data_IF_549217821464
#
_entry.id   IF_549217821464
#
_cell.length_a   1.000
_cell.length_b   1.000
_cell.length_c   1.000
_cell.angle_alpha   90.00
_cell.angle_beta   90.00
_cell.angle_gamma   90.00
#
_symmetry.space_group_name_H-M   'P 1'
#
loop_
_entity.id
_entity.type
_entity.pdbx_description
1 polymer ?
#
# COMPACT_ATOMS: atom_id res chain seq x y z
N UNK A 1 48.17 47.96 15.79
CA UNK A 1 46.81 47.53 15.83
C UNK A 1 46.51 47.72 14.08
N UNK A 2 46.66 46.63 13.58
CA UNK A 2 46.40 47.08 12.30
C UNK A 2 44.81 46.56 11.67
N UNK A 3 44.25 47.79 11.22
CA UNK A 3 42.90 47.73 10.98
C UNK A 3 43.07 46.80 9.71
N UNK A 4 42.69 45.61 9.50
CA UNK A 4 42.40 45.11 8.60
C UNK A 4 41.34 45.50 8.06
N UNK A 5 41.17 46.07 6.66
CA UNK A 5 40.40 46.64 5.88
C UNK A 5 39.28 45.43 5.66
N UNK A 6 38.12 46.57 5.68
CA UNK A 6 36.63 45.72 5.13
C UNK A 6 36.61 44.86 4.18
N UNK A 7 37.47 44.63 3.07
CA UNK A 7 37.79 43.94 2.00
C UNK A 7 38.01 42.07 2.36
N UNK A 8 39.23 42.53 3.13
CA UNK A 8 39.21 40.76 4.03
C UNK A 8 38.00 40.21 4.54
N UNK A 9 37.33 40.97 5.34
CA UNK A 9 36.19 40.70 5.93
C UNK A 9 35.06 40.37 4.87
N UNK A 10 35.04 41.18 4.11
CA UNK A 10 33.74 40.77 2.92
C UNK A 10 34.35 39.25 2.09
N UNK A 11 35.67 39.37 1.91
CA UNK A 11 35.99 38.01 1.02
C UNK A 11 35.85 36.82 1.93
N UNK A 12 35.96 36.70 2.81
CA UNK A 12 35.83 35.88 4.57
C UNK A 12 34.10 35.44 4.15
N UNK A 13 33.51 36.46 4.37
CA UNK A 13 32.29 36.37 4.36
C UNK A 13 31.35 36.00 2.24
N UNK A 14 31.91 36.48 1.22
CA UNK A 14 31.30 35.86 0.43
C UNK A 14 31.88 34.36 -0.11
N UNK A 15 33.46 33.78 0.51
CA UNK A 15 33.29 32.49 -0.05
C UNK A 15 32.97 32.11 1.32
N UNK A 16 32.61 31.89 2.42
CA UNK A 16 31.43 31.76 3.24
C UNK A 16 29.64 31.19 2.73
N UNK A 17 29.44 31.99 2.26
CA UNK A 17 28.25 31.88 1.69
C UNK A 17 28.49 31.42 0.31
N UNK A 18 28.96 31.49 -0.62
CA UNK A 18 29.83 30.75 -1.89
C UNK A 18 29.42 29.15 -0.91
N UNK A 19 30.92 29.02 -0.20
CA UNK A 19 30.56 27.60 0.43
C UNK A 19 29.45 26.76 1.09
N UNK A 20 28.81 27.45 1.51
CA UNK A 20 27.22 27.64 2.41
C UNK A 20 26.30 27.16 1.41
N UNK A 21 26.38 27.62 0.41
CA UNK A 21 25.58 27.54 -0.95
C UNK A 21 26.11 26.03 -1.59
N UNK A 22 27.28 25.85 -1.77
CA UNK A 22 27.35 24.80 -2.23
C UNK A 22 27.30 23.29 -1.33
N UNK A 23 27.32 23.78 -0.34
CA UNK A 23 26.78 22.49 0.98
C UNK A 23 25.36 22.72 1.39
N UNK A 24 24.59 23.45 1.34
CA UNK A 24 23.15 23.48 1.23
C UNK A 24 22.71 22.61 0.05
N UNK A 25 23.11 23.27 -1.49
CA UNK A 25 22.82 22.25 -2.61
C UNK A 25 23.22 20.99 -2.80
N UNK A 26 24.71 20.31 -2.13
CA UNK A 26 25.40 19.23 -2.14
C UNK A 26 24.16 18.72 -1.15
N UNK A 27 24.32 18.87 0.25
CA UNK A 27 23.61 18.68 1.12
C UNK A 27 21.71 18.33 0.80
N UNK A 28 20.81 19.02 -0.20
CA UNK A 28 19.99 18.67 -0.66
C UNK A 28 19.78 17.53 -1.90
N UNK A 29 20.61 17.82 -2.60
CA UNK A 29 21.12 16.75 -3.47
C UNK A 29 21.11 15.65 -2.99
N UNK A 30 22.65 15.45 -1.78
CA UNK A 30 22.37 14.42 -1.28
C UNK A 30 21.36 13.65 -0.32
N UNK A 31 20.53 14.50 0.05
CA UNK A 31 19.57 14.18 1.35
C UNK A 31 18.30 13.58 0.17
N UNK A 32 18.39 14.25 -1.38
CA UNK A 32 17.85 14.15 -2.16
C UNK A 32 17.69 12.45 -2.71
N UNK A 33 19.12 12.33 -3.00
CA UNK A 33 19.40 10.84 -3.69
C UNK A 33 19.15 9.78 -2.49
N UNK A 34 19.64 10.56 -1.24
CA UNK A 34 19.51 9.33 -0.02
C UNK A 34 17.84 8.46 0.14
N UNK A 35 16.91 9.86 -0.03
CA UNK A 35 15.95 9.68 0.16
C UNK A 35 14.94 8.95 -1.31
N UNK A 36 15.55 9.46 -2.22
CA UNK A 36 15.20 8.53 -3.65
C UNK A 36 15.80 7.04 -3.32
N UNK A 37 16.63 6.90 -2.88
CA UNK A 37 17.02 4.90 -2.71
C UNK A 37 16.38 4.65 -2.03
N UNK A 38 15.40 5.06 -0.86
CA UNK A 38 15.04 4.64 0.41
C UNK A 38 13.64 4.47 -0.23
N UNK A 39 13.22 5.35 -0.64
CA UNK A 39 12.08 5.41 -1.48
C UNK A 39 11.45 4.20 -2.57
N UNK A 40 12.85 4.28 -3.49
CA UNK A 40 12.75 2.97 -4.08
C UNK A 40 13.07 1.40 -3.49
N UNK A 41 13.90 1.12 -2.52
CA UNK A 41 13.52 0.18 -2.02
C UNK A 41 12.07 0.04 -1.33
N UNK A 42 11.81 0.78 -0.73
CA UNK A 42 10.26 1.09 0.16
C UNK A 42 9.40 0.22 -0.90
N UNK A 43 9.15 1.38 -2.01
CA UNK A 43 8.06 0.64 -3.39
C UNK A 43 8.12 -0.97 -3.57
N UNK A 44 9.84 -1.63 -4.00
CA UNK A 44 9.96 -2.89 -4.25
C UNK A 44 9.61 -3.62 -3.07
N UNK A 45 9.69 -3.51 -1.67
CA UNK A 45 9.62 -4.24 -0.55
C UNK A 45 7.97 -4.28 0.01
N UNK A 46 7.15 -3.47 -0.63
CA UNK A 46 5.92 -3.00 -0.67
C UNK A 46 4.91 -3.50 -1.86
N UNK A 47 5.66 -3.96 -2.79
CA UNK A 47 5.56 -5.30 -3.73
C UNK A 47 5.15 -5.94 -3.50
N UNK A 48 7.04 -6.48 -2.95
CA UNK A 48 6.48 -7.76 -2.54
C UNK A 48 5.58 -8.34 -1.63
N UNK A 49 5.21 -7.41 -0.49
CA UNK A 49 4.15 -7.68 0.46
C UNK A 49 3.18 -7.87 0.04
N UNK A 50 2.57 -6.92 -1.00
CA UNK A 50 1.47 -6.72 -1.00
C UNK A 50 0.90 -7.69 -2.02
N UNK A 51 2.27 -8.47 -2.98
CA UNK A 51 2.25 -10.03 -3.54
C UNK A 51 2.00 -10.83 -2.84
N UNK A 52 3.30 -11.02 -1.78
CA UNK A 52 2.35 -12.31 -0.71
C UNK A 52 1.09 -12.20 -0.43
N UNK A 53 0.40 -11.21 0.75
CA UNK A 53 -0.99 -10.88 1.04
C UNK A 53 -1.64 -11.45 0.02
N UNK A 54 -1.47 -11.17 -0.90
CA UNK A 54 -2.53 -11.41 -2.24
C UNK A 54 -2.60 -12.97 -2.42
N UNK A 55 -1.31 -13.60 -2.81
CA UNK A 55 -0.97 -14.93 -2.35
C UNK A 55 -1.51 -15.87 -1.33
N UNK A 56 -1.59 -15.28 -0.36
CA UNK A 56 -2.39 -15.95 1.38
C UNK A 56 -3.58 -15.28 1.37
N UNK A 57 -4.69 -14.65 0.63
CA UNK A 57 -5.80 -14.52 0.49
C UNK A 57 -6.10 -15.77 -0.40
N UNK A 58 -5.30 -15.79 -1.75
CA UNK A 58 -6.14 -16.51 -2.41
C UNK A 58 -5.81 -18.22 -1.90
N UNK A 59 -4.99 -18.66 -1.51
CA UNK A 59 -5.00 -19.72 -0.19
C UNK A 59 -5.64 -19.98 0.12
N UNK A 60 -6.15 -19.07 1.27
CA UNK A 60 -7.22 -19.21 2.24
C UNK A 60 -8.22 -19.37 2.09
N UNK A 61 -8.74 -18.42 0.34
CA UNK A 61 -9.88 -18.40 -0.14
C UNK A 61 -10.48 -20.09 -0.50
N UNK A 62 -9.16 -20.95 -1.30
CA UNK A 62 -9.59 -22.17 -1.45
C UNK A 62 -9.61 -23.01 -0.43
N UNK A 63 -9.40 -22.69 0.81
CA UNK A 63 -9.35 -23.62 2.18
C UNK A 63 -10.98 -23.27 2.51
N UNK A 64 -11.69 -22.49 2.03
CA UNK A 64 -13.07 -21.87 2.82
C UNK A 64 -13.60 -21.80 1.23
N UNK A 65 -13.78 -22.65 0.53
CA UNK A 65 -14.27 -22.52 -0.61
C UNK A 65 -16.19 -22.43 -0.52
N UNK A 66 -16.59 -22.92 0.52
CA UNK A 66 -17.81 -22.83 1.08
C UNK A 66 -18.74 -21.31 1.10
N UNK A 67 -17.65 -20.17 1.49
CA UNK A 67 -18.12 -19.07 2.09
C UNK A 67 -19.11 -18.34 1.93
N UNK A 68 -18.59 -17.88 0.50
CA UNK A 68 -19.30 -16.91 -0.63
C UNK A 68 -19.48 -17.44 -2.41
N UNK A 69 -20.42 -16.68 -3.17
CA UNK A 69 -19.98 -16.68 -4.60
C UNK A 69 -18.20 -17.00 -5.29
N UNK A 70 -17.94 -18.07 -5.22
CA UNK A 70 -16.41 -18.13 -5.14
C UNK A 70 -16.09 -17.19 -6.26
N UNK A 71 -16.57 -16.75 -6.77
CA UNK A 71 -15.92 -15.15 -7.41
C UNK A 71 -15.52 -14.20 -7.02
N UNK A 72 -16.08 -13.67 -6.16
CA UNK A 72 -15.90 -12.44 -5.69
C UNK A 72 -14.63 -12.31 -5.04
N UNK A 73 -14.21 -13.36 -3.96
CA UNK A 73 -12.86 -13.23 -3.20
C UNK A 73 -11.69 -13.38 -3.95
N UNK A 74 -11.95 -14.72 -4.72
CA UNK A 74 -10.51 -15.17 -5.55
C UNK A 74 -10.48 -14.12 -6.50
N UNK A 75 -11.42 -13.37 -6.72
CA UNK A 75 -11.25 -11.82 -7.89
C UNK A 75 -10.54 -11.06 -7.42
N UNK A 76 -10.97 -10.72 -6.31
CA UNK A 76 -9.96 -9.43 -5.02
C UNK A 76 -8.53 -9.76 -5.09
N UNK A 77 -8.49 -11.22 -4.20
CA UNK A 77 -6.88 -11.64 -4.34
C UNK A 77 -6.23 -11.70 -5.62
N UNK A 78 -6.61 -11.98 -6.83
CA UNK A 78 -6.56 -12.14 -8.10
C UNK A 78 -6.00 -10.52 -8.59
N UNK A 79 -6.77 -9.82 -8.32
CA UNK A 79 -6.88 -8.26 -8.50
C UNK A 79 -5.41 -7.62 -7.43
N UNK A 80 -5.20 -8.10 -6.31
CA UNK A 80 -4.03 -7.39 -5.52
C UNK A 80 -3.00 -8.09 -6.02
N UNK A 81 -2.51 -9.60 -6.30
CA UNK A 81 -1.61 -10.58 -6.46
C UNK A 81 -1.01 -9.77 -7.91
N UNK A 82 -2.13 -9.19 -8.96
CA UNK A 82 -1.42 -8.48 -10.70
C UNK A 82 -1.36 -6.94 -9.99
N UNK A 83 -1.87 -5.87 -8.76
CA UNK A 83 -1.22 -4.91 -8.39
C UNK A 83 -0.07 -4.69 -7.91
N UNK A 84 -0.07 -5.53 -7.14
CA UNK A 84 1.85 -5.95 -6.54
C UNK A 84 2.77 -6.43 -7.30
N UNK A 85 2.35 -7.18 -8.89
CA UNK A 85 3.15 -7.42 -9.46
C UNK A 85 3.29 -6.01 -10.68
N UNK A 86 2.64 -5.35 -10.80
CA UNK A 86 2.51 -4.17 -11.65
C UNK A 86 3.53 -3.29 -10.71
N UNK A 87 3.18 -3.33 -9.43
CA UNK A 87 3.91 -1.77 -8.81
C UNK A 87 5.76 -2.38 -8.64
N UNK A 88 5.88 -4.02 -9.10
CA UNK A 88 7.27 -4.49 -8.46
C UNK A 88 7.70 -4.11 -10.18
N UNK A 89 6.99 -4.11 -11.21
CA UNK A 89 7.35 -3.96 -12.87
C UNK A 89 7.77 -2.26 -12.63
N UNK A 90 6.72 -1.89 -12.69
CA UNK A 90 7.09 -0.45 -12.40
C UNK A 90 7.91 0.08 -11.70
N UNK A 91 8.10 0.08 -10.46
CA UNK A 91 9.26 0.01 -9.42
C UNK A 91 10.44 -0.30 -10.25
N UNK A 92 10.83 -1.51 -10.96
CA UNK A 92 12.26 -1.40 -11.48
C UNK A 92 12.28 -1.02 -12.54
N UNK A 93 11.37 -0.52 -13.28
CA UNK A 93 11.53 0.44 -14.93
C UNK A 93 11.80 1.85 -14.19
N UNK A 94 11.06 1.94 -13.02
CA UNK A 94 11.88 3.76 -12.66
C UNK A 94 13.21 3.35 -12.27
N UNK A 95 14.15 2.52 -11.78
CA UNK A 95 15.82 2.07 -11.46
C UNK A 95 15.82 2.32 -12.82
N UNK A 96 16.09 1.57 -13.91
CA UNK A 96 16.31 1.44 -15.49
C UNK A 96 16.36 3.14 -16.17
N UNK A 97 15.26 3.21 -15.88
CA UNK A 97 14.96 5.28 -16.05
C UNK A 97 15.79 6.03 -15.75
N UNK A 98 16.31 5.99 -14.65
CA UNK A 98 16.97 7.36 -14.32
C UNK A 98 18.47 6.59 -14.23
N UNK A 99 18.85 5.26 -14.71
CA UNK A 99 20.38 4.97 -14.62
C UNK A 99 20.68 4.96 -16.00
N UNK A 100 19.79 4.32 -16.96
CA UNK A 100 19.88 4.61 -18.70
C UNK A 100 20.27 6.16 -19.30
N UNK A 101 19.62 6.94 -18.49
CA UNK A 101 19.12 8.14 -18.75
C UNK A 101 18.35 8.24 -20.27
N UNK A 102 17.36 7.47 -20.61
CA UNK A 102 17.01 7.43 -21.74
C UNK A 102 15.00 8.02 -21.81
N UNK A 103 15.11 8.84 -22.85
CA UNK A 103 14.17 9.72 -22.79
C UNK A 103 13.02 9.20 -22.73
N UNK A 104 13.22 8.24 -24.23
CA UNK A 104 12.06 6.71 -24.34
C UNK A 104 11.43 6.49 -23.08
N UNK A 105 12.33 5.52 -22.09
CA UNK A 105 12.06 5.03 -20.83
C UNK A 105 11.30 5.72 -19.88
N UNK A 106 12.15 6.93 -19.73
CA UNK A 106 11.87 7.97 -18.75
C UNK A 106 10.25 8.53 -19.13
N UNK A 107 9.84 9.10 -20.30
CA UNK A 107 8.22 9.31 -21.10
C UNK A 107 7.66 7.70 -20.58
N UNK A 108 7.67 6.60 -21.07
CA UNK A 108 6.84 5.72 -20.99
C UNK A 108 6.98 5.48 -18.84
N UNK A 109 7.48 5.97 -18.15
CA UNK A 109 7.47 5.53 -16.95
C UNK A 109 6.49 6.45 -16.48
N UNK A 110 6.49 7.78 -17.02
CA UNK A 110 5.80 9.32 -16.56
C UNK A 110 4.51 9.13 -16.92
N UNK A 111 4.42 8.29 -18.47
CA UNK A 111 3.01 8.10 -18.86
C UNK A 111 2.42 6.72 -17.85
N UNK A 112 2.77 5.69 -17.58
CA UNK A 112 2.44 4.41 -16.80
C UNK A 112 1.82 4.90 -15.67
N UNK A 113 3.13 5.86 -14.59
CA UNK A 113 2.13 6.54 -13.23
C UNK A 113 0.94 7.19 -14.03
N UNK A 114 1.22 8.20 -14.42
CA UNK A 114 -0.14 9.06 -15.22
C UNK A 114 -1.22 8.32 -15.14
N UNK A 115 -1.42 7.25 -16.23
CA UNK A 115 -2.39 6.43 -16.29
C UNK A 115 -3.03 5.75 -14.91
N UNK A 116 -1.88 5.04 -14.31
CA UNK A 116 -2.38 4.76 -12.45
C UNK A 116 -3.15 5.74 -11.77
N UNK A 117 -2.51 6.70 -11.98
CA UNK A 117 -3.33 8.10 -10.85
C UNK A 117 -4.89 8.58 -11.69
N UNK A 118 -5.08 8.30 -13.38
CA UNK A 118 -6.33 8.20 -13.72
C UNK A 118 -6.98 7.31 -13.07
N UNK A 119 -6.41 6.08 -13.48
CA UNK A 119 -7.39 4.75 -12.62
C UNK A 119 -7.38 4.82 -11.27
N UNK A 120 -7.11 5.46 -10.64
CA UNK A 120 -7.34 5.53 -8.97
C UNK A 120 -8.29 6.42 -8.91
N UNK A 121 -7.80 7.69 -9.50
CA UNK A 121 -9.16 9.13 -9.90
C UNK A 121 -11.05 7.92 -9.56
N UNK A 122 -10.86 7.32 -10.71
CA UNK A 122 -11.91 6.27 -11.69
C UNK A 122 -12.53 5.46 -10.19
N UNK A 123 -11.21 4.39 -9.59
CA UNK A 123 -11.73 3.65 -8.59
C UNK A 123 -12.31 4.41 -7.77
N UNK A 124 -11.89 5.53 -7.21
CA UNK A 124 -12.45 6.30 -6.23
C UNK A 124 -13.64 7.14 -6.08
N UNK A 125 -13.65 7.37 -7.17
CA UNK A 125 -15.26 7.76 -7.54
C UNK A 125 -16.50 6.60 -7.51
N UNK A 126 -15.87 5.78 -8.25
CA UNK A 126 -16.85 4.49 -8.55
C UNK A 126 -17.29 3.27 -6.96
N UNK A 127 -15.59 3.77 -6.11
CA UNK A 127 -15.80 2.84 -4.86
C UNK A 127 -17.16 3.92 -3.54
N UNK A 128 -16.58 5.40 -3.73
CA UNK A 128 -17.69 6.29 -2.76
C UNK A 128 -19.07 5.94 -4.05
N UNK A 129 -19.66 6.00 -4.74
CA UNK A 129 -20.65 5.51 -5.32
C UNK A 129 -21.17 4.57 -5.23
N UNK A 130 -20.83 3.43 -5.08
CA UNK A 130 -21.32 1.81 -4.42
C UNK A 130 -20.82 1.53 -3.46
N UNK A 131 -20.66 2.44 -2.30
CA UNK A 131 -20.15 2.70 -1.22
C UNK A 131 -21.48 1.47 -0.06
N UNK A 132 -22.72 1.66 -0.18
CA UNK A 132 -23.44 0.95 0.48
C UNK A 132 -23.93 -0.47 -0.33
N UNK A 133 -23.57 -0.60 -1.25
CA UNK A 133 -24.05 -2.02 -2.33
C UNK A 133 -22.58 -2.77 -1.32
N UNK A 134 -21.07 -2.03 -1.88
CA UNK A 134 -19.76 -2.84 -0.92
C UNK A 134 -19.78 -2.52 0.73
N UNK A 135 -20.85 -2.18 1.18
CA UNK A 135 -20.64 -2.57 2.66
C UNK A 135 -21.98 -4.03 2.57
N UNK A 136 -22.75 -3.71 2.01
CA UNK A 136 -23.77 -4.95 2.48
C UNK A 136 -23.30 -6.91 1.45
N UNK A 137 -22.52 -6.16 0.66
CA UNK A 137 -22.08 -7.51 0.19
C UNK A 137 -20.66 -8.07 1.34
N UNK A 138 -20.05 -7.29 1.97
CA UNK A 138 -18.95 -7.67 2.69
C UNK A 138 -20.21 -7.61 4.36
N UNK A 139 -20.99 -7.57 4.43
CA UNK A 139 -21.64 -7.51 5.60
C UNK A 139 -22.74 -9.59 5.42
N UNK A 140 -22.92 -9.31 4.03
CA UNK A 140 -23.18 -10.92 3.30
C UNK A 140 -22.22 -11.89 3.73
N UNK A 141 -20.66 -11.62 3.70
CA UNK A 141 -19.83 -12.33 3.19
C UNK A 141 -19.32 -13.25 4.54
N UNK A 142 -19.30 -11.76 5.35
CA UNK A 142 -18.90 -12.04 6.84
C UNK A 142 -20.16 -13.08 7.79
N UNK A 143 -21.13 -12.97 7.53
CA UNK A 143 -22.29 -13.30 8.19
C UNK A 143 -22.00 -14.42 7.75
N UNK A 144 -21.85 -15.05 6.39
CA UNK A 144 -21.94 -16.46 5.94
C UNK A 144 -20.52 -17.31 6.65
N UNK A 145 -19.89 -16.43 6.41
CA UNK A 145 -18.06 -16.64 7.15
C UNK A 145 -18.31 -17.36 8.45
N UNK A 146 -19.01 -16.66 9.37
CA UNK A 146 -18.90 -16.97 10.99
C UNK A 146 -20.15 -18.23 10.80
N UNK A 147 -21.48 -17.62 10.28
CA UNK A 147 -22.35 -19.16 10.26
C UNK A 147 -22.02 -20.08 10.12
N UNK A 148 -20.84 -20.46 8.69
CA UNK A 148 -20.33 -21.55 8.47
C UNK A 148 -19.16 -21.98 9.13
N UNK A 149 -18.04 -21.17 9.49
CA UNK A 149 -17.00 -21.63 10.20
C UNK A 149 -16.72 -21.44 11.49
N UNK A 150 -17.31 -20.72 12.02
CA UNK A 150 -17.20 -20.47 13.06
C UNK A 150 -17.76 -21.63 14.00
N UNK A 151 -16.49 -22.06 14.97
CA UNK A 151 -16.56 -23.34 16.01
C UNK A 151 -16.64 -24.66 15.51
N UNK A 152 -15.80 -24.60 14.05
CA UNK A 152 -16.07 -26.15 14.03
C UNK A 152 -14.17 -26.83 14.01
N UNK A 153 -14.32 -27.78 14.26
CA UNK A 153 -12.70 -28.56 14.67
C UNK A 153 -11.65 -28.45 14.12
N UNK A 154 -11.76 -28.33 12.68
CA UNK A 154 -11.11 -28.13 11.42
C UNK A 154 -10.53 -26.58 11.31
N UNK A 155 -11.71 -26.05 11.68
CA UNK A 155 -11.22 -24.33 11.31
C UNK A 155 -10.82 -23.79 12.54
N UNK A 156 -10.34 -24.00 13.77
CA UNK A 156 -10.12 -23.49 14.80
C UNK A 156 -8.90 -22.38 14.98
N UNK A 157 -8.27 -21.67 13.72
CA UNK A 157 -7.49 -20.84 13.22
C UNK A 157 -8.41 -19.65 12.97
N UNK A 158 -9.51 -19.83 12.65
CA UNK A 158 -10.88 -18.71 11.89
C UNK A 158 -11.51 -18.16 13.50
N UNK A 159 -11.94 -19.55 14.49
CA UNK A 159 -12.71 -18.95 15.55
C UNK A 159 -11.74 -17.63 16.05
N UNK A 160 -10.65 -18.24 16.70
CA UNK A 160 -9.52 -17.12 17.36
C UNK A 160 -9.11 -16.51 16.36
N UNK A 161 -9.23 -16.11 15.32
CA UNK A 161 -9.14 -14.70 14.12
C UNK A 161 -10.50 -13.73 14.70
N UNK A 162 -11.33 -14.58 14.49
CA UNK A 162 -12.34 -13.64 14.58
C UNK A 162 -12.78 -12.96 16.09
N UNK A 163 -12.76 -13.87 17.24
CA UNK A 163 -12.44 -13.23 18.61
C UNK A 163 -11.69 -12.53 18.90
N UNK A 164 -10.40 -12.73 18.29
CA UNK A 164 -9.00 -11.32 18.21
C UNK A 164 -9.73 -10.23 17.70
N UNK A 165 -10.50 -10.36 16.16
CA UNK A 165 -10.76 -9.22 15.60
C UNK A 165 -11.65 -8.67 16.44
N UNK A 166 -13.20 -8.98 17.28
CA UNK A 166 -13.50 -8.60 17.92
C UNK A 166 -12.65 -8.28 19.19
N UNK A 167 -11.88 -8.61 19.89
CA UNK A 167 -11.67 -7.96 21.01
C UNK A 167 -10.68 -6.66 20.58
N UNK A 168 -9.88 -6.58 19.46
CA UNK A 168 -9.20 -5.71 18.96
C UNK A 168 -9.85 -4.29 18.83
N UNK A 169 -10.68 -4.23 17.62
CA UNK A 169 -12.01 -3.54 17.41
C UNK A 169 -13.16 -3.31 18.56
N UNK A 170 -13.26 -3.98 19.81
CA UNK A 170 -14.61 -4.14 20.66
C UNK A 170 -15.51 -3.67 20.44
N UNK A 171 -15.71 -4.62 19.11
CA UNK A 171 -17.19 -4.82 18.49
C UNK A 171 -17.96 -6.36 18.94
N UNK A 172 -19.02 -6.74 18.38
CA UNK A 172 -19.80 -8.09 18.52
C UNK A 172 -20.31 -8.19 17.29
N UNK A 173 -20.25 -9.53 16.84
CA UNK A 173 -21.32 -9.82 15.25
C UNK A 173 -21.03 -8.73 14.01
N UNK A 174 -21.96 -8.85 13.29
CA UNK A 174 -21.56 -8.21 11.75
C UNK A 174 -22.10 -6.69 11.90
N UNK A 175 -22.85 -6.70 12.15
CA UNK A 175 -23.68 -5.11 12.63
C UNK A 175 -24.40 -4.89 13.69
N UNK A 176 -24.48 -6.12 14.47
CA UNK A 176 -24.66 -5.82 16.33
C UNK A 176 -24.48 -7.29 16.95
N UNK A 177 -23.92 -7.16 18.24
CA UNK A 177 -23.84 -8.44 19.07
C UNK A 177 -25.06 -9.19 19.20
N UNK A 178 -26.05 -8.99 18.59
CA UNK A 178 -27.45 -9.95 18.74
C UNK A 178 -27.14 -10.78 17.53
N UNK A 179 -26.53 -10.68 16.35
CA UNK A 179 -26.67 -11.06 15.23
C UNK A 179 -26.02 -12.78 15.94
N UNK A 180 -25.09 -12.75 16.63
CA UNK A 180 -24.55 -14.08 17.48
C UNK A 180 -25.71 -15.09 17.71
N UNK A 181 -26.80 -14.47 18.08
CA UNK A 181 -28.35 -15.34 18.03
C UNK A 181 -29.09 -16.12 16.69
N UNK A 182 -28.48 -15.52 15.69
CA UNK A 182 -28.83 -16.17 14.10
C UNK A 182 -27.54 -17.13 14.12
N UNK A 183 -26.09 -16.74 14.03
CA UNK A 183 -25.18 -17.44 13.73
C UNK A 183 -25.07 -19.07 14.82
N UNK A 184 -25.82 -18.90 15.48
CA UNK A 184 -26.39 -20.19 16.66
C UNK A 184 -26.19 -21.44 16.08
N UNK A 185 -25.04 -21.72 15.61
CA UNK A 185 -24.43 -23.47 15.58
C UNK A 185 -24.92 -24.03 16.30
N UNK A 186 -25.90 -25.00 15.53
CA UNK A 186 -26.24 -26.46 16.12
C UNK A 186 -25.00 -27.29 16.75
#
# INVERSE_FOLDING_TARGET
>A
MAELNCGMKCLKFMLCVFNLFFWVSWTFDFLGVLLFRWIRLFVLAAGIATMAVGIFVRVSANNYSALMEEGDFKTAANILIAAGALVMIIGGIGCCAVVKENKWLLLLYSFLVLMIFILEIASGIMAYAKRDKVINKIEDAVSKAITNDYGQEDKKRFTEAIDKAQQELMCCGVSSGADWKKFRVV
#
